data_IF_804527907513
#
_entry.id   IF_804527907513
#
_cell.length_a   1.000
_cell.length_b   1.000
_cell.length_c   1.000
_cell.angle_alpha   90.00
_cell.angle_beta   90.00
_cell.angle_gamma   90.00
#
_symmetry.space_group_name_H-M   'P 1'
#
loop_
_entity.id
_entity.type
_entity.pdbx_description
1 polymer ?
#
# COMPACT_ATOMS: atom_id res chain seq x y z
N UNK A 1 2.59 5.98 -5.26
CA UNK A 1 2.58 4.97 -5.82
C UNK A 1 1.96 4.24 -6.44
N UNK A 2 0.76 4.87 -6.67
CA UNK A 2 0.14 3.74 -8.42
C UNK A 2 0.66 3.90 -9.71
N UNK A 3 0.79 5.72 -10.13
CA UNK A 3 1.14 6.02 -10.96
C UNK A 3 2.81 5.54 -11.25
N UNK A 4 3.65 5.24 -10.40
CA UNK A 4 4.74 5.15 -10.60
C UNK A 4 5.05 3.50 -11.13
N UNK A 5 3.97 2.49 -10.60
CA UNK A 5 3.73 1.01 -10.58
C UNK A 5 3.31 0.89 -12.22
N UNK A 6 2.13 1.59 -11.98
CA UNK A 6 1.65 1.32 -13.68
C UNK A 6 2.63 2.27 -14.83
N UNK A 7 3.26 2.81 -14.60
CA UNK A 7 4.11 3.41 -15.85
C UNK A 7 5.47 2.53 -15.90
N UNK A 8 5.72 1.87 -14.58
CA UNK A 8 7.04 0.80 -14.58
C UNK A 8 6.27 -0.66 -15.56
N UNK A 9 5.13 -0.95 -15.42
CA UNK A 9 4.14 -2.14 -16.01
C UNK A 9 4.46 -1.62 -17.25
N UNK A 10 3.81 -0.77 -17.84
CA UNK A 10 3.80 -0.05 -19.11
C UNK A 10 4.86 -0.32 -19.76
N UNK A 11 5.88 0.04 -19.48
CA UNK A 11 7.65 0.53 -19.65
C UNK A 11 8.02 -0.64 -20.37
N UNK A 12 8.03 -1.41 -18.75
CA UNK A 12 8.41 -3.44 -18.77
C UNK A 12 7.71 -3.93 -19.84
N UNK A 13 6.53 -4.25 -20.20
CA UNK A 13 5.49 -4.50 -21.65
C UNK A 13 5.67 -4.18 -22.98
N UNK A 14 6.52 -3.10 -23.14
CA UNK A 14 6.48 -2.46 -24.12
C UNK A 14 7.91 -3.15 -24.39
N UNK A 15 8.91 -2.98 -23.54
CA UNK A 15 10.48 -3.63 -23.46
C UNK A 15 10.25 -4.84 -23.78
N UNK A 16 9.84 -5.70 -22.90
CA UNK A 16 9.56 -7.10 -22.63
C UNK A 16 9.14 -7.56 -24.67
N UNK A 17 7.70 -6.74 -24.91
CA UNK A 17 7.68 -7.25 -26.20
C UNK A 17 8.76 -6.92 -27.71
N UNK A 18 9.15 -5.79 -27.74
CA UNK A 18 10.03 -5.54 -28.41
C UNK A 18 11.80 -6.20 -28.31
N UNK A 19 12.00 -5.91 -27.13
CA UNK A 19 13.48 -6.81 -26.96
C UNK A 19 13.13 -8.55 -27.14
N UNK A 20 11.79 -9.41 -26.50
CA UNK A 20 11.91 -10.50 -26.95
C UNK A 20 11.51 -11.07 -28.36
N UNK A 21 10.84 -10.03 -29.09
CA UNK A 21 10.94 -9.83 -30.21
C UNK A 21 12.20 -10.03 -31.68
N UNK A 22 12.82 -9.22 -31.24
CA UNK A 22 14.31 -8.97 -31.69
C UNK A 22 14.60 -10.38 -31.62
N UNK A 23 14.67 -10.51 -30.35
CA UNK A 23 15.98 -11.54 -29.73
C UNK A 23 15.51 -13.10 -30.48
N UNK A 24 14.01 -13.38 -30.29
CA UNK A 24 13.79 -14.72 -30.79
C UNK A 24 13.70 -14.49 -32.30
N UNK A 25 13.48 -13.24 -33.07
CA UNK A 25 14.32 -13.03 -34.60
C UNK A 25 15.74 -13.74 -34.76
N UNK A 26 16.15 -12.55 -33.76
CA UNK A 26 17.69 -13.09 -33.99
C UNK A 26 18.54 -14.42 -33.64
N UNK A 27 17.89 -15.33 -32.84
CA UNK A 27 17.52 -16.44 -32.40
C UNK A 27 17.60 -17.27 -33.24
N UNK A 28 16.55 -17.47 -33.73
CA UNK A 28 15.59 -18.21 -34.68
C UNK A 28 16.57 -18.52 -36.02
N UNK A 29 16.95 -17.13 -36.67
CA UNK A 29 17.82 -16.52 -37.82
C UNK A 29 18.93 -17.57 -37.64
N UNK A 30 19.73 -17.32 -36.23
CA UNK A 30 20.68 -18.17 -36.33
C UNK A 30 20.59 -19.33 -35.93
N UNK A 31 19.80 -20.28 -35.36
CA UNK A 31 19.26 -21.22 -35.50
C UNK A 31 19.04 -22.02 -37.33
N UNK A 32 18.20 -21.11 -37.91
CA UNK A 32 18.39 -21.46 -39.32
C UNK A 32 19.57 -21.67 -40.35
N UNK A 33 20.88 -20.74 -39.52
CA UNK A 33 22.47 -20.81 -40.51
C UNK A 33 22.93 -21.61 -39.48
N UNK A 34 22.15 -22.76 -38.10
CA UNK A 34 22.95 -23.59 -38.10
C UNK A 34 24.05 -23.28 -36.64
N UNK A 35 23.70 -22.20 -36.00
CA UNK A 35 24.67 -21.82 -35.27
C UNK A 35 24.24 -21.76 -34.01
N UNK A 36 24.61 -23.06 -32.74
CA UNK A 36 24.64 -22.93 -31.49
C UNK A 36 23.67 -21.80 -30.64
N UNK A 37 22.81 -21.48 -29.64
CA UNK A 37 22.62 -20.72 -29.05
C UNK A 37 23.90 -19.88 -28.37
N UNK A 38 24.81 -20.83 -28.43
CA UNK A 38 26.03 -20.01 -27.04
C UNK A 38 27.21 -19.98 -27.90
N UNK A 39 27.08 -19.89 -29.21
CA UNK A 39 28.56 -20.16 -30.80
C UNK A 39 28.46 -18.68 -30.59
N UNK A 40 28.62 -17.37 -30.23
CA UNK A 40 29.01 -16.26 -30.88
C UNK A 40 30.26 -16.42 -31.70
N UNK A 41 29.79 -15.42 -33.20
CA UNK A 41 31.05 -15.26 -34.28
C UNK A 41 31.29 -16.73 -35.30
N UNK A 42 30.81 -17.46 -35.33
CA UNK A 42 30.95 -18.51 -35.89
C UNK A 42 30.13 -18.62 -37.17
N UNK A 43 30.65 -19.16 -38.43
CA UNK A 43 29.65 -19.60 -39.27
C UNK A 43 29.15 -20.83 -38.92
N UNK A 44 27.62 -20.91 -39.41
CA UNK A 44 27.23 -22.38 -38.92
C UNK A 44 27.34 -23.51 -39.80
N UNK A 45 27.41 -24.74 -38.61
CA UNK A 45 27.60 -26.06 -39.73
C UNK A 45 26.65 -26.42 -40.30
N UNK A 46 26.65 -27.09 -41.63
CA UNK A 46 25.70 -27.55 -42.64
C UNK A 46 25.38 -28.74 -42.41
N UNK A 47 25.63 -29.28 -41.67
CA UNK A 47 24.43 -30.71 -40.75
C UNK A 47 23.34 -30.46 -40.24
N UNK A 48 22.78 -29.06 -39.60
CA UNK A 48 21.31 -29.04 -39.39
C UNK A 48 20.93 -29.15 -40.16
N UNK A 49 19.31 -29.68 -40.12
CA UNK A 49 18.14 -29.81 -40.82
C UNK A 49 17.85 -28.84 -42.00
N UNK A 50 17.77 -28.61 -42.99
CA UNK A 50 17.37 -28.44 -44.29
C UNK A 50 16.68 -27.27 -43.81
N UNK A 51 16.23 -26.40 -44.37
CA UNK A 51 15.23 -25.12 -44.16
C UNK A 51 14.07 -25.83 -44.02
N UNK A 52 13.10 -26.22 -43.07
CA UNK A 52 11.84 -26.94 -43.83
C UNK A 52 10.38 -25.87 -43.79
N UNK A 53 11.03 -24.39 -43.80
CA UNK A 53 9.99 -23.56 -44.59
C UNK A 53 10.49 -22.46 -44.85
N UNK A 54 9.89 -22.60 -46.01
CA UNK A 54 10.80 -21.71 -47.02
C UNK A 54 9.65 -20.64 -47.30
N UNK A 55 8.69 -21.12 -47.15
CA UNK A 55 7.43 -19.36 -47.08
C UNK A 55 6.51 -20.22 -45.62
N UNK A 56 5.75 -18.90 -45.25
CA UNK A 56 4.73 -18.75 -44.54
C UNK A 56 3.45 -19.11 -44.90
N UNK A 57 3.06 -20.07 -45.00
CA UNK A 57 1.88 -20.94 -45.17
C UNK A 57 1.37 -21.20 -43.94
N UNK A 58 -0.08 -21.14 -43.97
CA UNK A 58 -0.90 -21.71 -42.72
C UNK A 58 -0.83 -23.21 -42.14
N UNK A 59 -0.56 -23.75 -43.22
CA UNK A 59 0.36 -25.50 -42.75
C UNK A 59 1.60 -25.06 -42.51
N UNK A 60 2.60 -24.50 -42.33
CA UNK A 60 3.66 -24.27 -41.94
C UNK A 60 3.44 -23.70 -40.86
N UNK A 61 2.18 -22.80 -39.95
CA UNK A 61 2.40 -22.21 -38.65
C UNK A 61 1.57 -23.50 -38.10
N UNK A 62 0.38 -24.43 -38.83
CA UNK A 62 -0.27 -25.29 -38.15
C UNK A 62 0.68 -26.08 -37.49
N UNK A 63 1.96 -26.68 -38.52
CA UNK A 63 3.15 -27.59 -37.94
C UNK A 63 3.43 -27.35 -36.85
N UNK A 64 4.19 -25.88 -36.67
CA UNK A 64 4.98 -25.59 -35.88
C UNK A 64 4.08 -25.01 -34.89
N UNK A 65 2.78 -25.08 -34.26
CA UNK A 65 1.37 -25.06 -33.51
C UNK A 65 1.91 -26.27 -32.84
N UNK A 66 1.34 -27.43 -33.68
CA UNK A 66 1.66 -28.88 -33.26
C UNK A 66 2.87 -29.10 -32.79
N UNK A 67 4.53 -28.18 -32.92
CA UNK A 67 5.78 -29.05 -32.66
C UNK A 67 5.85 -27.91 -31.08
N UNK A 68 4.88 -26.99 -31.02
CA UNK A 68 4.94 -26.09 -29.74
C UNK A 68 4.23 -26.29 -28.71
N UNK A 69 2.55 -26.93 -29.25
CA UNK A 69 2.45 -28.22 -28.05
C UNK A 69 2.52 -29.17 -27.88
N UNK A 70 3.78 -28.95 -26.48
CA UNK A 70 4.32 -30.25 -25.70
C UNK A 70 2.99 -31.23 -25.64
N UNK A 71 2.82 -32.27 -26.19
CA UNK A 71 1.83 -33.24 -26.44
C UNK A 71 1.90 -34.06 -25.23
N UNK A 72 3.26 -33.89 -24.48
CA UNK A 72 3.57 -34.60 -23.12
C UNK A 72 2.74 -34.50 -22.28
N UNK A 73 2.23 -35.66 -21.29
CA UNK A 73 1.53 -35.27 -20.11
C UNK A 73 2.45 -34.35 -19.01
N UNK A 74 2.02 -32.65 -18.91
CA UNK A 74 2.27 -31.94 -17.58
C UNK A 74 1.56 -31.81 -16.79
N UNK A 75 1.96 -31.59 -16.09
CA UNK A 75 1.42 -31.55 -14.66
C UNK A 75 0.93 -30.13 -14.80
N UNK A 76 0.91 -29.26 -15.38
CA UNK A 76 -0.16 -28.35 -15.92
C UNK A 76 -1.39 -28.90 -16.92
N UNK A 77 -1.34 -29.77 -17.16
CA UNK A 77 -2.32 -30.46 -18.23
C UNK A 77 -3.20 -31.42 -17.24
N UNK A 78 -2.76 -31.69 -16.40
CA UNK A 78 -2.89 -32.96 -15.41
C UNK A 78 -4.14 -32.40 -14.21
N UNK A 79 -4.06 -31.06 -13.60
CA UNK A 79 -4.15 -29.91 -12.98
C UNK A 79 -5.89 -29.90 -13.81
N UNK A 80 -5.68 -29.32 -15.25
CA UNK A 80 -6.43 -28.38 -15.76
C UNK A 80 -7.25 -29.16 -16.09
N UNK A 81 -7.11 -30.80 -16.66
CA UNK A 81 -8.12 -31.74 -16.83
C UNK A 81 -8.49 -32.28 -15.79
N UNK A 82 -7.99 -32.74 -14.26
CA UNK A 82 -8.47 -32.47 -13.07
C UNK A 82 -9.57 -31.19 -12.73
N UNK A 83 -9.38 -30.15 -12.81
CA UNK A 83 -10.29 -28.66 -12.50
C UNK A 83 -11.32 -28.30 -13.55
N UNK A 84 -11.17 -29.30 -14.57
CA UNK A 84 -12.01 -29.45 -16.14
C UNK A 84 -13.36 -30.16 -15.64
N UNK A 85 -12.82 -31.36 -14.76
CA UNK A 85 -14.08 -32.21 -14.25
C UNK A 85 -14.93 -31.17 -13.49
N UNK A 86 -16.42 -31.61 -14.30
CA UNK A 86 -17.79 -31.53 -13.31
C UNK A 86 -17.91 -31.39 -11.58
N UNK A 87 -17.41 -32.44 -11.54
CA UNK A 87 -17.18 -33.01 -10.30
C UNK A 87 -16.46 -32.14 -9.26
N UNK A 88 -15.34 -31.28 -9.83
CA UNK A 88 -14.55 -30.48 -8.36
C UNK A 88 -14.80 -29.14 -9.25
N UNK A 89 -15.53 -28.83 -9.97
CA UNK A 89 -15.77 -27.37 -9.73
C UNK A 89 -16.63 -26.57 -8.86
N UNK A 90 -17.89 -27.42 -8.85
CA UNK A 90 -18.76 -27.11 -7.82
C UNK A 90 -17.79 -27.13 -6.23
N UNK A 91 -17.27 -27.75 -5.69
CA UNK A 91 -16.46 -27.71 -4.27
C UNK A 91 -15.21 -26.76 -4.68
N UNK A 92 -14.69 -26.60 -5.44
CA UNK A 92 -13.77 -25.39 -5.53
C UNK A 92 -14.42 -24.07 -5.66
N UNK A 93 -15.35 -23.84 -6.17
CA UNK A 93 -16.34 -22.88 -6.47
C UNK A 93 -16.92 -22.65 -4.84
N UNK A 94 -17.38 -23.19 -4.21
CA UNK A 94 -18.10 -23.24 -2.52
C UNK A 94 -16.88 -22.92 -1.82
N UNK A 95 -15.48 -23.43 -1.67
CA UNK A 95 -14.31 -23.01 -0.83
C UNK A 95 -13.95 -21.53 -1.35
N UNK A 96 -14.29 -21.17 -2.46
CA UNK A 96 -13.81 -19.69 -3.30
C UNK A 96 -15.09 -18.88 -2.74
N UNK A 97 -15.95 -19.51 -2.75
CA UNK A 97 -17.35 -18.69 -1.69
C UNK A 97 -17.21 -18.43 -0.68
N UNK A 98 -16.58 -19.02 0.50
CA UNK A 98 -16.95 -18.85 1.81
C UNK A 98 -15.59 -18.07 2.26
N UNK A 99 -14.22 -18.60 1.42
CA UNK A 99 -12.91 -17.59 1.57
C UNK A 99 -13.47 -15.90 1.03
N UNK A 100 -14.34 -15.74 0.32
CA UNK A 100 -14.88 -14.42 -0.37
C UNK A 100 -16.04 -13.56 1.01
N UNK A 101 -16.55 -14.42 1.60
CA UNK A 101 -17.38 -14.05 2.83
C UNK A 101 -17.06 -13.88 3.99
N UNK A 102 -15.82 -14.51 4.38
CA UNK A 102 -14.64 -14.67 5.50
C UNK A 102 -13.64 -12.87 5.06
N UNK A 103 -13.11 -12.91 3.70
CA UNK A 103 -12.41 -12.00 3.66
C UNK A 103 -13.26 -10.30 3.88
N UNK A 104 -14.68 -10.51 3.17
CA UNK A 104 -15.26 -9.09 3.67
C UNK A 104 -15.57 -8.85 4.98
N UNK A 105 -16.01 -10.17 5.53
CA UNK A 105 -16.21 -10.11 6.77
C UNK A 105 -14.85 -9.47 7.54
N UNK A 106 -14.25 -9.76 7.65
CA UNK A 106 -12.37 -9.92 7.84
C UNK A 106 -12.15 -8.26 7.76
N UNK A 107 -12.90 -7.97 6.45
CA UNK A 107 -12.65 -6.38 6.80
C UNK A 107 -13.25 -5.33 7.75
N UNK A 108 -14.10 -5.87 8.08
CA UNK A 108 -14.73 -4.98 9.58
C UNK A 108 -13.61 -4.75 10.71
N UNK A 109 -12.70 -5.98 10.89
CA UNK A 109 -11.91 -5.67 11.81
C UNK A 109 -10.11 -5.13 11.13
N UNK A 110 -10.60 -4.67 10.27
CA UNK A 110 -9.09 -3.64 9.61
C UNK A 110 -8.96 -2.58 10.61
N UNK A 111 -8.15 -2.96 11.34
CA UNK A 111 -7.48 -1.56 12.33
C UNK A 111 -6.92 -0.85 11.46
N UNK A 112 -7.10 0.30 10.95
CA UNK A 112 -6.13 1.25 10.19
C UNK A 112 -4.66 1.93 11.55
N UNK A 113 -4.13 1.59 12.58
CA UNK A 113 -3.22 1.94 13.01
C UNK A 113 -2.00 2.34 12.48
N UNK A 114 -1.67 3.55 12.45
CA UNK A 114 -0.31 3.92 11.64
C UNK A 114 0.37 4.56 12.95
N UNK A 115 1.52 3.85 13.20
CA UNK A 115 2.35 4.07 14.82
C UNK A 115 3.47 4.30 14.25
N UNK A 116 4.34 5.82 14.64
CA UNK A 116 5.68 6.13 14.50
C UNK A 116 6.55 4.98 14.92
N UNK A 117 6.47 3.99 15.70
CA UNK A 117 7.22 3.00 15.97
C UNK A 117 7.15 1.83 14.88
N UNK A 118 6.34 2.04 13.86
CA UNK A 118 6.11 0.66 12.35
C UNK A 118 7.23 1.32 11.56
N UNK A 119 7.44 2.40 11.62
CA UNK A 119 8.99 3.23 10.88
C UNK A 119 10.24 2.48 11.24
N UNK A 120 10.58 2.22 12.49
CA UNK A 120 11.61 1.96 12.96
C UNK A 120 12.00 0.47 13.27
N UNK A 121 13.37 0.15 12.81
CA UNK A 121 14.12 -1.29 12.76
C UNK A 121 13.61 -1.83 13.68
N UNK A 122 12.78 -3.56 13.53
CA UNK A 122 12.19 -4.22 14.83
C UNK A 122 14.03 -4.37 15.72
N UNK A 123 14.00 -3.81 17.59
CA UNK A 123 14.76 -4.34 17.67
C UNK A 123 15.81 -2.90 18.50
N UNK A 124 15.84 -1.77 17.52
CA UNK A 124 16.30 -0.35 17.61
C UNK A 124 15.99 0.23 18.95
N UNK A 125 16.82 1.57 19.44
CA UNK A 125 16.83 1.65 20.75
C UNK A 125 15.53 2.29 20.64
N UNK A 126 15.35 3.19 19.99
CA UNK A 126 14.52 4.42 19.39
C UNK A 126 12.89 4.18 19.78
N UNK A 127 12.61 2.51 19.28
CA UNK A 127 11.91 1.77 19.18
C UNK A 127 10.99 1.55 20.43
N UNK A 128 12.06 0.87 21.23
CA UNK A 128 11.89 0.21 22.63
C UNK A 128 11.47 1.69 23.35
N UNK A 129 12.32 2.66 23.44
CA UNK A 129 12.29 4.28 24.00
C UNK A 129 10.44 4.34 23.48
N UNK A 130 10.08 4.18 22.63
CA UNK A 130 8.50 4.63 21.80
C UNK A 130 7.31 3.90 22.32
N UNK A 131 7.71 2.69 22.40
CA UNK A 131 6.97 1.67 22.73
C UNK A 131 6.65 1.68 24.65
N UNK A 132 7.97 2.02 25.27
CA UNK A 132 7.93 2.42 26.50
C UNK A 132 7.21 3.47 27.16
N UNK A 133 7.19 4.86 26.02
CA UNK A 133 7.06 5.94 26.35
C UNK A 133 5.62 5.95 26.27
N UNK A 134 5.29 5.25 25.31
CA UNK A 134 3.48 4.97 24.63
C UNK A 134 2.96 4.61 25.99
N UNK A 135 3.50 2.93 26.22
CA UNK A 135 2.80 2.48 27.63
C UNK A 135 2.97 3.36 28.74
N UNK A 136 3.91 4.16 29.06
CA UNK A 136 3.72 4.56 30.33
C UNK A 136 3.06 5.81 30.54
N UNK A 137 3.01 7.15 29.20
CA UNK A 137 2.62 8.21 28.82
C UNK A 137 1.64 8.27 28.56
N UNK A 138 1.18 7.01 27.54
CA UNK A 138 -0.03 7.35 26.32
C UNK A 138 -0.99 7.92 26.48
N UNK A 139 -1.28 8.15 27.88
CA UNK A 139 -3.02 8.86 28.37
C UNK A 139 -3.11 10.12 28.51
N UNK A 140 -1.52 10.56 28.15
CA UNK A 140 -1.22 12.19 28.48
C UNK A 140 -0.81 12.98 27.33
N UNK A 141 -0.94 11.67 26.61
CA UNK A 141 -0.52 12.44 24.92
C UNK A 141 -1.84 13.33 23.96
N UNK A 142 -3.14 12.67 25.18
CA UNK A 142 -4.15 13.37 24.22
C UNK A 142 -5.01 14.36 24.50
N UNK A 143 -3.58 15.66 24.54
CA UNK A 143 -4.41 17.04 24.47
C UNK A 143 -4.57 17.81 23.41
N UNK A 144 -6.27 18.78 23.67
CA UNK A 144 -6.55 19.60 22.65
C UNK A 144 -6.42 20.87 23.32
N UNK A 145 -5.21 21.26 22.47
CA UNK A 145 -4.79 22.53 22.50
C UNK A 145 -5.73 23.78 21.83
N UNK A 146 -6.36 24.18 22.75
CA UNK A 146 -7.24 25.37 21.54
C UNK A 146 -6.59 26.94 21.41
N UNK A 147 -6.23 27.11 20.33
CA UNK A 147 -5.75 28.89 19.79
C UNK A 147 -6.32 29.32 19.39
N UNK A 148 -6.92 30.51 19.53
CA UNK A 148 -7.71 31.43 18.78
C UNK A 148 -6.19 32.51 17.73
N UNK A 149 -6.81 32.32 16.95
CA UNK A 149 -5.87 32.89 15.58
C UNK A 149 -6.05 34.79 15.77
N UNK A 150 -7.58 35.08 16.03
CA UNK A 150 -7.90 36.07 15.95
C UNK A 150 -7.86 37.03 17.45
N UNK A 151 -7.56 38.38 17.40
CA UNK A 151 -7.38 39.30 18.67
C UNK A 151 -8.53 39.24 18.90
N UNK A 152 -8.86 38.33 20.10
CA UNK A 152 -10.39 38.74 20.85
C UNK A 152 -9.83 39.15 22.07
N UNK A 153 -11.04 40.08 21.76
CA UNK A 153 -11.85 41.43 23.67
C UNK A 153 -11.92 40.13 24.74
N UNK A 154 -11.06 39.73 25.42
CA UNK A 154 -11.34 39.34 27.01
C UNK A 154 -11.88 40.24 27.95
N UNK A 155 -11.94 41.05 27.69
CA UNK A 155 -12.41 42.39 28.49
C UNK A 155 -14.14 41.98 28.19
N UNK A 156 -14.59 41.83 26.94
CA UNK A 156 -15.68 41.68 26.75
C UNK A 156 -16.56 40.27 27.53
N UNK A 157 -17.66 40.38 28.80
CA UNK A 157 -18.01 39.68 29.13
C UNK A 157 -18.76 38.76 28.45
N UNK A 158 -19.96 38.87 27.60
CA UNK A 158 -19.93 37.86 26.42
C UNK A 158 -19.06 36.75 25.93
N UNK A 159 -18.04 37.59 25.05
CA UNK A 159 -16.78 36.70 24.72
C UNK A 159 -15.98 35.68 26.01
N UNK A 160 -15.50 36.73 26.66
CA UNK A 160 -15.03 35.80 27.89
C UNK A 160 -15.91 34.41 28.85
N UNK A 161 -16.86 34.34 28.53
CA UNK A 161 -18.28 33.54 29.14
C UNK A 161 -18.33 32.52 27.85
N UNK A 162 -18.27 32.93 26.71
CA UNK A 162 -17.92 31.91 25.54
C UNK A 162 -17.13 31.03 25.30
N UNK A 163 -16.29 31.27 25.66
CA UNK A 163 -14.69 30.65 25.67
C UNK A 163 -14.49 29.81 27.24
N UNK A 164 -14.82 30.22 27.90
CA UNK A 164 -15.25 29.33 29.65
C UNK A 164 -16.01 28.34 29.53
N UNK A 165 -17.48 28.65 29.01
CA UNK A 165 -18.36 27.68 28.66
C UNK A 165 -18.22 26.03 27.51
N UNK A 166 -16.81 26.45 26.27
CA UNK A 166 -16.31 25.89 25.78
C UNK A 166 -15.39 25.41 25.97
N UNK A 167 -14.56 25.77 27.25
CA UNK A 167 -13.46 25.22 28.09
C UNK A 167 -13.90 24.33 29.02
N UNK A 168 -15.66 24.50 29.49
CA UNK A 168 -15.89 23.19 30.47
C UNK A 168 -16.87 22.02 29.81
N UNK A 169 -16.96 22.15 28.44
CA UNK A 169 -17.90 21.36 27.68
C UNK A 169 -16.59 19.53 28.10
N UNK A 170 -17.97 19.13 28.69
CA UNK A 170 -17.34 17.34 29.44
C UNK A 170 -16.91 16.68 27.57
N UNK A 171 -17.11 17.10 26.59
CA UNK A 171 -17.21 16.33 25.62
C UNK A 171 -15.76 16.04 25.25
N UNK A 172 -15.19 17.23 25.04
CA UNK A 172 -13.93 17.68 24.49
C UNK A 172 -13.17 17.61 25.62
N UNK A 173 -12.74 17.57 26.66
CA UNK A 173 -11.82 16.71 27.79
C UNK A 173 -12.39 16.66 29.30
N UNK A 174 -11.47 15.81 29.78
CA UNK A 174 -11.61 15.56 31.17
C UNK A 174 -11.53 16.19 31.91
N UNK A 175 -10.47 17.32 31.68
CA UNK A 175 -9.94 18.17 32.65
C UNK A 175 -9.32 19.52 31.71
N UNK A 176 -9.84 20.87 31.80
CA UNK A 176 -8.96 21.89 31.09
C UNK A 176 -8.23 22.87 31.90
N UNK A 177 -7.23 23.27 31.03
CA UNK A 177 -6.15 24.26 31.82
C UNK A 177 -6.43 25.64 31.11
N UNK A 178 -6.74 26.89 31.79
CA UNK A 178 -6.64 27.68 31.12
C UNK A 178 -6.35 28.99 31.82
N UNK A 179 -5.44 29.99 31.62
CA UNK A 179 -5.17 31.34 32.06
C UNK A 179 -6.03 32.49 32.42
N UNK A 180 -7.29 32.34 31.83
CA UNK A 180 -8.58 32.77 31.85
C UNK A 180 -9.68 32.36 32.53
N UNK A 181 -9.26 31.20 32.71
CA UNK A 181 -10.25 30.72 33.98
C UNK A 181 -9.94 30.81 34.88
N UNK A 182 -8.33 30.76 35.45
CA UNK A 182 -7.53 31.03 36.65
C UNK A 182 -7.54 32.15 37.00
N UNK A 183 -7.43 33.56 36.09
CA UNK A 183 -7.80 34.65 35.88
C UNK A 183 -9.08 35.04 36.48
N UNK A 184 -10.07 34.79 35.93
CA UNK A 184 -11.70 35.21 36.67
C UNK A 184 -12.02 34.17 37.68
N UNK A 185 -10.96 33.22 38.29
CA UNK A 185 -11.32 32.89 39.65
C UNK A 185 -10.36 33.68 40.52
N UNK A 186 -9.39 34.50 40.79
CA UNK A 186 -8.56 35.29 40.76
C UNK A 186 -8.87 36.62 41.03
N UNK A 187 -10.03 37.17 39.84
CA UNK A 187 -10.82 38.06 40.21
C UNK A 187 -11.78 37.76 40.99
N UNK A 188 -12.52 37.27 40.56
CA UNK A 188 -13.47 36.37 42.14
C UNK A 188 -13.53 36.74 43.36
N UNK A 189 -11.98 36.79 43.94
CA UNK A 189 -12.08 36.30 44.83
C UNK A 189 -10.57 36.96 45.61
N UNK A 190 -10.48 37.91 45.14
CA UNK A 190 -9.55 38.95 45.22
C UNK A 190 -10.24 40.49 45.33
N UNK A 191 -10.72 41.34 46.52
CA UNK A 191 -11.35 42.54 46.59
C UNK A 191 -9.62 43.76 46.67
N UNK A 192 -10.09 44.13 46.30
CA UNK A 192 -8.78 45.24 45.17
C UNK A 192 -9.38 46.38 46.37
N UNK A 193 -9.02 46.32 47.52
CA UNK A 193 -9.09 48.11 48.46
C UNK A 193 -7.84 48.80 48.07
N UNK A 194 -8.64 49.70 46.92
CA UNK A 194 -7.78 50.63 46.55
C UNK A 194 -8.06 51.74 47.55
N UNK A 195 -7.39 51.74 48.64
CA UNK A 195 -7.05 52.76 49.51
C UNK A 195 -6.46 53.71 48.81
N UNK A 196 -7.54 55.13 48.34
CA UNK A 196 -7.08 56.44 47.78
C UNK A 196 -6.18 57.11 48.54
N UNK A 197 -4.63 57.05 48.55
CA UNK A 197 -4.14 57.97 48.89
C UNK A 197 -4.22 59.47 48.69
N UNK A 198 -4.70 60.10 49.11
CA UNK A 198 -5.42 61.79 49.51
C UNK A 198 -4.14 62.06 49.76
N UNK A 199 -3.34 63.13 48.36
CA UNK A 199 -2.24 63.78 48.61
C UNK A 199 -2.80 65.18 48.29
#
# INVERSE_FOLDING_TARGET
>A
MSFVLAAGVAVLLIFALLFFAVFLYVAGRRETEGVKWYQCFRSGDTHFAPRTINEFSDSSIEMLHEKLIDTKPSFSRATAAAMANSYLRCPVAFIFAIYLVLAVWGCKDLRIDLKEEYFLSKGSEPRTFLENYRAEFGQYEEFLELVFDEPIDYLDPHRKNEILEILEWPVLATRSVSWLKDFARFESTTIYDINPVNY
#
